data_IF_409254958730
#
_entry.id   IF_409254958730
#
_cell.length_a   1.000
_cell.length_b   1.000
_cell.length_c   1.000
_cell.angle_alpha   90.00
_cell.angle_beta   90.00
_cell.angle_gamma   90.00
#
_symmetry.space_group_name_H-M   'P 1'
#
loop_
_entity.id
_entity.type
_entity.pdbx_description
1 polymer ?
#
# COMPACT_ATOMS: atom_id res chain seq x y z
N UNK A 1 -13.54 8.46 -41.30
CA UNK A 1 -13.55 8.74 -39.81
C UNK A 1 -13.87 7.07 -39.22
N UNK A 2 -13.57 6.00 -38.97
CA UNK A 2 -14.07 4.76 -38.51
C UNK A 2 -14.54 4.99 -37.43
N UNK A 3 -15.77 5.23 -36.77
CA UNK A 3 -15.97 4.74 -35.48
C UNK A 3 -15.75 3.42 -34.88
N UNK A 4 -14.47 3.09 -33.96
CA UNK A 4 -13.87 1.82 -33.00
C UNK A 4 -15.23 1.62 -32.37
N UNK A 5 -15.66 0.39 -32.81
CA UNK A 5 -16.82 -0.23 -31.91
C UNK A 5 -16.80 -0.93 -30.33
N UNK A 6 -16.93 -0.84 -29.34
CA UNK A 6 -16.68 -1.89 -28.11
C UNK A 6 -16.42 -2.94 -29.24
N UNK A 7 -16.88 -3.74 -29.73
CA UNK A 7 -16.22 -5.10 -30.00
C UNK A 7 -15.11 -4.92 -30.68
N UNK A 8 -14.42 -3.81 -31.66
CA UNK A 8 -13.07 -3.48 -32.17
C UNK A 8 -12.53 -3.72 -30.67
N UNK A 9 -12.49 -2.78 -29.77
CA UNK A 9 -11.89 -2.89 -28.03
C UNK A 9 -11.90 -4.22 -27.56
N UNK A 10 -12.47 -5.23 -27.61
CA UNK A 10 -12.50 -6.01 -26.66
C UNK A 10 -11.34 -7.36 -27.77
N UNK A 11 -11.41 -6.71 -28.94
CA UNK A 11 -10.66 -7.83 -29.74
C UNK A 11 -9.26 -7.55 -29.63
N UNK A 12 -9.04 -6.36 -29.04
CA UNK A 12 -7.76 -5.44 -29.35
C UNK A 12 -6.89 -5.79 -27.66
N UNK A 13 -8.09 -5.82 -26.94
CA UNK A 13 -7.28 -5.77 -25.77
C UNK A 13 -6.98 -6.75 -25.25
N UNK A 14 -5.74 -6.49 -23.84
CA UNK A 14 -4.61 -7.17 -23.76
C UNK A 14 -4.18 -6.85 -22.50
N UNK A 15 -3.57 -7.46 -21.85
CA UNK A 15 -2.79 -6.96 -20.35
C UNK A 15 -1.84 -5.92 -20.42
N UNK A 16 -1.18 -5.76 -21.76
CA UNK A 16 -0.26 -4.50 -21.94
C UNK A 16 -1.21 -3.18 -21.84
N UNK A 17 -2.21 -3.19 -22.80
CA UNK A 17 -2.95 -2.01 -22.56
C UNK A 17 -3.65 -1.97 -21.22
N UNK A 18 -3.91 -2.91 -20.44
CA UNK A 18 -4.39 -2.30 -19.04
C UNK A 18 -3.71 -1.57 -18.08
N UNK A 19 -2.70 -1.42 -18.55
CA UNK A 19 -1.36 -0.48 -17.56
C UNK A 19 -1.03 -1.75 -16.20
N UNK A 20 -1.10 -2.97 -16.56
CA UNK A 20 -0.97 -4.19 -15.11
C UNK A 20 0.12 -4.55 -15.72
N UNK A 21 0.77 -4.65 -14.23
CA UNK A 21 2.05 -5.23 -14.24
C UNK A 21 2.24 -6.75 -13.54
N UNK A 22 2.20 -7.83 -14.29
CA UNK A 22 1.95 -8.69 -13.33
C UNK A 22 3.57 -9.90 -13.36
N UNK A 23 3.86 -9.61 -12.13
CA UNK A 23 5.72 -9.94 -11.86
C UNK A 23 5.04 -11.58 -11.27
N UNK A 24 6.13 -12.81 -11.39
CA UNK A 24 5.99 -14.07 -10.52
C UNK A 24 7.08 -14.31 -9.89
N UNK A 25 6.92 -14.40 -8.08
CA UNK A 25 7.93 -14.49 -7.43
C UNK A 25 7.59 -15.65 -6.80
N UNK A 26 8.48 -16.19 -6.02
CA UNK A 26 8.66 -17.47 -5.54
C UNK A 26 7.43 -17.94 -4.88
N UNK A 27 6.51 -17.55 -4.13
CA UNK A 27 5.83 -17.87 -3.41
C UNK A 27 4.31 -17.47 -3.95
N UNK A 28 4.25 -16.32 -5.05
CA UNK A 28 2.98 -15.84 -5.30
C UNK A 28 3.41 -14.96 -6.53
N UNK A 29 2.09 -14.77 -7.35
CA UNK A 29 2.49 -13.89 -8.16
C UNK A 29 1.68 -12.38 -7.85
N UNK A 30 2.30 -11.34 -7.81
CA UNK A 30 2.05 -10.35 -7.92
C UNK A 30 1.76 -9.30 -8.85
N UNK A 31 0.33 -8.30 -9.05
CA UNK A 31 -0.07 -7.87 -9.60
C UNK A 31 0.21 -6.23 -9.13
N UNK A 32 0.17 -5.38 -9.89
CA UNK A 32 0.77 -3.73 -9.85
C UNK A 32 0.30 -2.87 -11.06
N UNK A 33 0.21 -1.86 -10.88
CA UNK A 33 -0.45 -0.90 -12.24
C UNK A 33 0.72 0.14 -12.12
N UNK A 34 1.27 0.48 -13.31
CA UNK A 34 2.09 1.27 -13.90
C UNK A 34 1.50 2.77 -13.30
N UNK A 35 0.36 3.02 -12.88
CA UNK A 35 -0.37 4.13 -11.99
C UNK A 35 -0.18 4.40 -10.47
N UNK A 36 0.66 3.10 -10.16
CA UNK A 36 0.61 2.92 -8.23
C UNK A 36 -0.51 2.79 -8.24
N UNK A 37 -2.00 3.19 -8.24
CA UNK A 37 -3.19 2.57 -7.68
C UNK A 37 -3.63 1.37 -8.81
N UNK A 38 -4.36 0.18 -8.06
CA UNK A 38 -5.62 -0.04 -8.85
C UNK A 38 -7.33 0.00 -8.49
N UNK A 39 -7.64 0.66 -9.62
CA UNK A 39 -8.93 1.06 -9.50
C UNK A 39 -10.15 -0.20 -8.79
N UNK A 40 -10.84 0.35 -7.87
CA UNK A 40 -11.72 -0.90 -7.38
C UNK A 40 -12.50 -1.55 -7.92
N UNK A 41 -12.89 -1.48 -9.38
CA UNK A 41 -13.83 -2.55 -10.08
C UNK A 41 -12.76 -3.29 -10.15
N UNK A 42 -11.28 -3.23 -10.99
CA UNK A 42 -10.19 -4.18 -10.88
C UNK A 42 -10.02 -4.92 -10.08
N UNK A 43 -9.88 -4.24 -9.14
CA UNK A 43 -9.43 -5.26 -7.73
C UNK A 43 -10.75 -6.02 -7.17
N UNK A 44 -11.51 -5.69 -7.21
CA UNK A 44 -13.08 -6.92 -7.27
C UNK A 44 -13.18 -7.72 -8.16
N UNK A 45 -12.89 -7.64 -9.34
CA UNK A 45 -13.17 -8.78 -10.72
C UNK A 45 -11.60 -9.25 -10.49
N UNK A 46 -10.68 -8.93 -9.86
CA UNK A 46 -9.40 -9.96 -10.02
C UNK A 46 -9.54 -11.21 -8.58
N UNK A 47 -10.27 -10.31 -7.73
CA UNK A 47 -10.37 -10.86 -6.43
C UNK A 47 -11.66 -12.10 -6.43
N UNK A 48 -12.00 -11.62 -6.92
CA UNK A 48 -13.21 -12.38 -7.29
C UNK A 48 -13.02 -13.81 -8.14
N UNK A 49 -12.31 -13.50 -9.06
CA UNK A 49 -11.67 -14.33 -10.33
C UNK A 49 -10.71 -15.54 -9.28
N UNK A 50 -9.76 -14.62 -8.11
CA UNK A 50 -8.96 -15.01 -7.96
C UNK A 50 -9.18 -15.35 -5.77
N UNK A 51 -9.96 -16.24 -5.59
CA UNK A 51 -10.32 -16.61 -4.13
C UNK A 51 -9.37 -16.47 -3.36
N UNK A 52 -8.41 -17.32 -3.52
CA UNK A 52 -6.60 -17.09 -2.28
C UNK A 52 -6.11 -15.44 -2.53
N UNK A 53 -6.32 -14.33 -3.22
CA UNK A 53 -5.59 -13.18 -3.46
C UNK A 53 -5.61 -12.44 -2.00
N UNK A 54 -4.68 -11.78 -1.79
CA UNK A 54 -4.70 -10.57 -1.06
C UNK A 54 -4.65 -9.72 -1.71
N UNK A 55 -5.33 -8.28 -1.18
CA UNK A 55 -4.94 -6.91 -1.09
C UNK A 55 -3.78 -6.60 -0.16
N UNK A 56 -3.01 -5.56 -1.01
CA UNK A 56 -2.39 -4.68 -0.63
C UNK A 56 -2.18 -3.29 -0.63
N UNK A 57 -2.59 -2.04 0.64
CA UNK A 57 -2.69 -1.01 0.36
C UNK A 57 -1.23 -0.05 0.79
N UNK A 58 -0.32 0.48 0.29
CA UNK A 58 0.88 0.84 1.05
C UNK A 58 0.52 2.34 0.56
N UNK A 59 0.56 2.83 2.02
CA UNK A 59 0.21 4.46 2.38
C UNK A 59 1.50 5.02 3.26
N UNK A 60 2.01 6.06 3.09
CA UNK A 60 2.62 7.03 3.53
C UNK A 60 1.73 7.78 4.88
N UNK A 61 2.00 7.26 5.82
CA UNK A 61 1.57 8.11 7.05
C UNK A 61 2.14 9.01 7.61
N UNK A 62 1.27 9.73 8.74
CA UNK A 62 1.69 11.22 9.15
C UNK A 62 2.77 10.84 10.46
N UNK A 63 2.20 9.98 11.40
CA UNK A 63 2.69 9.36 12.48
C UNK A 63 3.04 8.04 13.09
N UNK A 64 3.28 7.29 13.74
CA UNK A 64 3.26 6.64 14.21
C UNK A 64 3.34 6.54 15.71
N UNK A 65 2.65 6.37 16.95
CA UNK A 65 2.85 7.53 17.84
C UNK A 65 2.80 6.33 18.82
N UNK A 66 3.46 6.33 20.48
CA UNK A 66 2.49 5.52 21.51
C UNK A 66 3.81 6.43 22.61
N UNK A 67 2.97 6.81 23.28
CA UNK A 67 3.44 7.24 24.58
C UNK A 67 4.08 8.72 24.60
N UNK A 68 3.82 9.68 23.91
CA UNK A 68 4.91 10.79 23.81
C UNK A 68 6.14 10.03 22.51
N UNK A 69 5.99 9.33 22.61
CA UNK A 69 6.80 8.75 21.00
C UNK A 69 6.65 8.80 19.95
N UNK A 70 6.87 9.21 18.97
CA UNK A 70 6.48 9.17 17.39
C UNK A 70 7.72 9.18 16.36
N UNK A 71 7.10 8.38 15.22
CA UNK A 71 7.95 8.46 13.98
C UNK A 71 7.22 8.70 13.03
N UNK A 72 7.61 9.92 12.39
CA UNK A 72 7.28 10.85 11.70
C UNK A 72 7.25 9.87 10.40
N UNK A 73 5.96 10.58 9.02
CA UNK A 73 6.22 10.12 7.44
C UNK A 73 6.47 8.65 7.17
N UNK A 74 5.84 7.75 7.67
CA UNK A 74 6.52 6.02 7.73
C UNK A 74 5.33 5.66 6.76
N UNK A 75 6.15 4.93 5.60
CA UNK A 75 5.25 3.88 5.12
C UNK A 75 4.53 2.76 5.91
N UNK A 76 3.47 2.42 5.56
CA UNK A 76 2.56 1.44 6.32
C UNK A 76 1.76 0.34 5.33
N UNK A 77 1.74 -0.76 5.29
CA UNK A 77 1.60 -1.15 4.47
C UNK A 77 -0.10 -2.24 4.69
N UNK A 78 -1.29 -1.61 4.25
CA UNK A 78 -2.41 -2.57 4.97
C UNK A 78 -2.60 -3.52 3.86
N UNK A 79 -2.74 -5.13 4.65
CA UNK A 79 -3.15 -6.12 3.51
C UNK A 79 -3.98 -7.34 4.37
N UNK A 80 -4.37 -7.79 3.85
CA UNK A 80 -5.69 -9.00 4.09
C UNK A 80 -4.91 -10.11 4.80
N UNK A 81 -3.85 -10.35 4.46
CA UNK A 81 -3.02 -11.63 5.61
C UNK A 81 -1.18 -10.92 5.38
N UNK A 82 -0.83 -11.50 6.61
CA UNK A 82 0.74 -11.84 6.43
C UNK A 82 1.37 -13.00 6.36
N UNK A 83 1.97 -13.57 6.17
CA UNK A 83 2.24 -15.00 6.35
C UNK A 83 0.62 -16.35 6.64
N UNK A 84 -0.05 -16.02 6.02
CA UNK A 84 -0.97 -16.78 6.05
C UNK A 84 -1.93 -16.56 7.33
N UNK A 85 -1.48 -15.23 8.58
CA UNK A 85 -1.92 -14.83 9.16
C UNK A 85 -3.16 -13.56 8.45
N UNK A 86 -4.64 -14.59 9.27
CA UNK A 86 -5.77 -12.68 9.08
C UNK A 86 -5.38 -12.21 9.86
N UNK A 87 -5.32 -10.22 9.15
CA UNK A 87 -5.39 -9.46 10.45
C UNK A 87 -6.50 -9.37 10.97
N UNK A 88 -6.68 -8.83 12.27
CA UNK A 88 -8.17 -7.85 12.92
C UNK A 88 -7.92 -6.82 11.92
N UNK A 89 -8.69 -6.46 12.47
CA UNK A 89 -8.96 -4.74 11.98
C UNK A 89 -8.71 -3.55 12.92
N UNK A 90 -8.61 -4.15 14.45
CA UNK A 90 -7.23 -3.48 15.29
C UNK A 90 -6.16 -3.90 15.45
N UNK A 91 -5.47 -4.78 14.81
CA UNK A 91 -4.24 -5.48 14.91
C UNK A 91 -3.20 -4.19 13.97
N UNK A 92 -1.89 -4.04 14.36
CA UNK A 92 -0.97 -4.11 14.19
C UNK A 92 0.03 -4.27 14.42
N UNK A 93 0.90 -4.99 13.30
CA UNK A 93 2.65 -5.42 13.34
C UNK A 93 3.50 -4.53 13.04
N UNK A 94 4.22 -4.50 14.18
CA UNK A 94 5.72 -3.61 13.96
C UNK A 94 6.60 -4.31 13.56
N UNK A 95 7.43 -3.36 12.82
CA UNK A 95 8.73 -4.10 12.86
C UNK A 95 9.85 -3.99 14.03
N UNK A 96 10.32 -4.54 14.24
CA UNK A 96 11.27 -4.39 15.12
C UNK A 96 12.06 -2.91 15.57
N UNK A 97 12.84 -2.30 14.16
CA UNK A 97 12.64 -1.09 14.52
C UNK A 97 12.15 -0.36 14.73
N UNK A 98 10.57 -0.09 14.31
CA UNK A 98 9.42 0.44 14.72
C UNK A 98 9.07 0.38 16.21
N UNK A 99 9.03 -1.26 16.81
CA UNK A 99 8.83 -1.08 18.28
C UNK A 99 10.06 -0.67 18.88
N UNK A 100 11.09 -0.76 18.64
CA UNK A 100 12.25 -0.48 19.45
C UNK A 100 12.15 0.96 19.77
N UNK A 101 11.87 1.63 18.59
CA UNK A 101 11.69 3.40 18.42
C UNK A 101 10.89 3.63 19.51
N UNK A 102 9.31 3.19 19.36
CA UNK A 102 7.99 3.83 20.20
C UNK A 102 8.55 2.72 21.34
N UNK A 103 9.62 2.20 22.09
CA UNK A 103 9.32 1.79 23.25
C UNK A 103 8.13 0.45 22.98
N UNK A 104 7.68 0.22 21.91
CA UNK A 104 6.20 -0.72 22.16
C UNK A 104 6.79 -2.21 22.26
N UNK A 105 5.49 -2.77 22.63
CA UNK A 105 5.81 -4.37 22.80
C UNK A 105 4.19 -4.94 22.61
N UNK A 106 4.00 -6.10 22.70
CA UNK A 106 2.93 -6.91 22.17
C UNK A 106 1.79 -6.79 22.95
N UNK A 107 1.00 -6.25 22.48
CA UNK A 107 -0.24 -5.37 23.58
C UNK A 107 -0.23 -4.21 23.69
N UNK A 108 0.40 -3.34 23.17
CA UNK A 108 0.46 -2.08 23.32
C UNK A 108 -0.74 -1.22 22.21
N UNK A 109 -0.87 -0.46 23.20
CA UNK A 109 -1.68 0.65 21.74
C UNK A 109 -0.81 1.60 20.93
N UNK A 110 -1.34 1.48 19.74
CA UNK A 110 -0.45 2.25 18.71
C UNK A 110 -1.51 3.21 17.77
N UNK A 111 -1.17 5.03 18.21
CA UNK A 111 -2.01 5.40 17.15
C UNK A 111 -1.16 5.84 15.85
N UNK A 112 -1.82 5.75 14.72
CA UNK A 112 -1.29 5.65 13.68
C UNK A 112 -2.19 7.16 12.87
N UNK A 113 -1.59 8.57 12.43
CA UNK A 113 -2.46 9.45 12.23
C UNK A 113 -1.87 9.85 10.25
N UNK A 114 -2.87 9.88 9.46
CA UNK A 114 -2.74 9.95 8.45
C UNK A 114 -3.83 10.67 7.35
N UNK A 115 -3.19 11.52 6.47
CA UNK A 115 -3.89 12.47 5.93
C UNK A 115 -4.93 11.66 4.53
N UNK A 116 -6.26 12.19 5.29
CA UNK A 116 -7.71 11.69 4.53
C UNK A 116 -8.08 12.48 3.94
N UNK A 117 -8.10 12.13 2.00
CA UNK A 117 -8.73 13.18 1.19
C UNK A 117 -10.56 12.62 1.30
N UNK A 118 -10.97 14.63 1.34
CA UNK A 118 -11.80 14.39 1.29
C UNK A 118 -12.51 15.27 -0.12
N UNK A 119 -12.82 14.46 -0.97
CA UNK A 119 -12.92 14.95 -2.34
C UNK A 119 -11.53 15.47 -3.14
N UNK A 120 -11.85 16.36 -4.06
CA UNK A 120 -11.03 16.95 -5.43
C UNK A 120 -9.76 18.15 -4.25
N UNK A 121 -9.94 18.60 -3.26
CA UNK A 121 -9.32 19.89 -2.30
C UNK A 121 -8.92 19.66 -1.02
N UNK A 122 -9.50 18.97 -0.38
CA UNK A 122 -8.71 19.04 1.23
C UNK A 122 -8.52 17.89 1.72
N UNK A 123 -7.51 17.80 2.38
CA UNK A 123 -6.89 17.05 3.16
C UNK A 123 -6.99 17.27 4.19
N UNK A 124 -7.96 16.04 5.34
CA UNK A 124 -7.73 16.57 6.27
C UNK A 124 -7.21 15.07 7.13
N UNK A 125 -6.64 15.47 8.77
CA UNK A 125 -5.94 14.32 9.31
C UNK A 125 -6.67 13.51 10.10
N UNK A 126 -6.84 12.50 9.88
CA UNK A 126 -7.63 11.89 10.67
C UNK A 126 -6.13 10.34 11.68
N UNK A 127 -6.52 10.04 12.16
CA UNK A 127 -5.87 8.93 13.47
C UNK A 127 -7.19 7.44 13.74
N UNK A 128 -6.37 5.98 13.51
CA UNK A 128 -6.60 5.29 14.19
C UNK A 128 -5.99 4.61 15.46
N UNK A 129 -6.27 4.08 16.13
CA UNK A 129 -5.73 3.48 17.14
C UNK A 129 -5.51 1.51 17.27
N UNK A 130 -4.43 1.12 16.90
CA UNK A 130 -4.51 -0.06 16.63
C UNK A 130 -3.27 -0.80 17.93
N UNK A 131 -4.11 -2.13 18.45
CA UNK A 131 -2.93 -2.89 19.01
C UNK A 131 -2.22 -4.06 18.52
N UNK A 132 -0.68 -3.87 18.87
CA UNK A 132 0.72 -4.71 19.15
C UNK A 132 -0.06 -5.85 18.85
N UNK A 133 -0.12 -6.47 17.55
CA UNK A 133 -0.57 -8.46 17.47
C UNK A 133 0.98 -9.47 17.81
N UNK A 134 2.14 -8.51 16.87
CA UNK A 134 3.20 -8.86 17.01
C UNK A 134 4.55 -7.78 16.43
N UNK A 135 5.40 -7.94 16.74
CA UNK A 135 7.30 -7.27 16.58
C UNK A 135 7.55 -8.28 15.35
N UNK A 136 7.96 -8.11 14.42
CA UNK A 136 7.94 -8.75 13.08
C UNK A 136 9.84 -8.14 12.86
N UNK A 137 10.60 -9.08 12.53
CA UNK A 137 12.12 -8.61 12.05
C UNK A 137 11.76 -7.65 10.84
N UNK A 138 12.74 -6.70 10.81
CA UNK A 138 12.53 -5.74 9.71
C UNK A 138 13.01 -6.26 8.30
N UNK A 139 14.11 -7.02 8.23
CA UNK A 139 14.58 -7.96 7.72
C UNK A 139 13.80 -8.64 6.80
N UNK A 140 12.64 -9.06 7.05
CA UNK A 140 11.98 -10.07 6.86
C UNK A 140 10.98 -9.28 5.55
N UNK A 141 10.93 -7.99 5.89
CA UNK A 141 10.02 -7.12 4.60
C UNK A 141 10.81 -6.68 4.05
N UNK A 142 11.66 -6.35 4.22
CA UNK A 142 13.22 -6.36 3.44
C UNK A 142 13.46 -6.73 1.84
N UNK A 143 13.57 -8.57 3.13
CA UNK A 143 13.74 -9.53 1.93
C UNK A 143 12.36 -9.70 0.79
N UNK A 144 11.40 -9.23 1.67
CA UNK A 144 9.91 -9.21 0.59
C UNK A 144 10.27 -8.33 -0.51
N UNK A 145 10.91 -7.23 -0.22
CA UNK A 145 10.90 -6.14 -1.54
C UNK A 145 9.81 -5.08 -1.94
N UNK A 146 8.65 -6.30 -1.85
CA UNK A 146 7.18 -5.32 -2.61
C UNK A 146 6.19 -5.99 -1.49
N UNK A 147 6.31 -5.01 -0.35
CA UNK A 147 5.18 -4.47 0.49
C UNK A 147 5.00 -3.08 0.40
N UNK A 148 5.73 -2.08 -0.59
CA UNK A 148 5.37 -1.00 -0.54
C UNK A 148 5.32 -1.09 -2.07
N UNK A 149 4.88 0.40 -2.77
CA UNK A 149 4.63 0.62 -3.79
C UNK A 149 5.35 1.94 -4.24
N UNK A 150 6.29 2.13 -5.36
CA UNK A 150 6.62 2.62 -6.13
C UNK A 150 5.99 4.16 -6.23
N UNK A 151 6.25 5.18 -5.58
CA UNK A 151 5.49 6.23 -5.42
C UNK A 151 6.45 7.52 -6.36
N UNK A 152 6.06 7.86 -7.25
CA UNK A 152 6.88 8.78 -8.11
C UNK A 152 6.81 10.17 -7.18
N UNK A 153 8.42 10.30 -7.16
CA UNK A 153 8.68 11.95 -6.23
C UNK A 153 8.81 11.35 -4.92
N UNK A 154 8.39 10.36 -4.29
CA UNK A 154 8.97 9.46 -2.62
C UNK A 154 10.04 8.78 -2.57
N UNK A 155 9.32 7.35 -4.02
CA UNK A 155 10.16 6.12 -3.72
C UNK A 155 11.71 6.49 -4.63
N UNK A 156 12.15 7.21 -5.25
CA UNK A 156 13.05 7.35 -6.34
C UNK A 156 13.90 8.54 -6.32
N UNK A 157 13.28 8.89 -5.00
CA UNK A 157 14.86 10.08 -3.93
C UNK A 157 15.68 9.68 -3.27
N UNK A 158 16.40 10.20 -3.09
CA UNK A 158 17.73 10.07 -2.21
C UNK A 158 17.54 10.39 -1.04
N UNK A 159 16.86 11.51 -0.57
CA UNK A 159 16.78 11.86 0.63
C UNK A 159 14.99 11.56 1.22
N UNK A 160 14.68 11.89 2.26
CA UNK A 160 13.83 12.23 2.63
C UNK A 160 12.92 13.73 2.56
N UNK A 161 14.33 14.75 2.68
CA UNK A 161 14.15 16.01 2.73
C UNK A 161 13.71 16.49 0.93
N UNK A 162 13.97 15.58 -0.25
CA UNK A 162 13.87 15.10 -1.24
C UNK A 162 12.47 14.88 -1.98
N UNK A 163 11.55 14.68 -1.50
CA UNK A 163 10.37 14.30 -1.35
C UNK A 163 9.27 15.37 -1.74
N UNK A 164 9.27 15.13 -3.17
CA UNK A 164 8.33 16.24 -3.96
C UNK A 164 6.77 15.51 -4.46
N UNK A 165 6.16 15.77 -3.15
CA UNK A 165 4.60 14.97 -3.22
C UNK A 165 3.49 16.43 -2.80
N UNK A 166 2.22 16.21 -3.15
CA UNK A 166 1.57 17.27 -2.85
C UNK A 166 0.22 17.17 -1.16
N UNK A 167 1.67 16.52 -1.03
CA UNK A 167 1.12 15.75 0.92
C UNK A 167 2.21 17.66 2.02
N UNK A 168 1.11 18.07 2.69
CA UNK A 168 2.05 18.92 3.29
C UNK A 168 3.11 18.20 4.50
N UNK A 169 3.79 17.81 4.07
CA UNK A 169 4.85 17.20 4.92
C UNK A 169 5.75 18.74 5.38
N UNK A 170 5.91 18.10 6.63
CA UNK A 170 6.84 18.70 8.05
C UNK A 170 8.14 18.38 7.77
N UNK A 171 8.93 19.11 6.91
CA UNK A 171 10.55 17.96 7.01
C UNK A 171 11.58 18.76 8.30
N UNK A 172 10.79 19.27 9.30
CA UNK A 172 11.01 19.87 10.36
C UNK A 172 11.38 18.68 11.39
N UNK A 173 10.28 17.97 10.91
CA UNK A 173 9.94 16.82 11.97
C UNK A 173 10.87 15.14 11.71
N UNK A 174 11.51 15.45 10.47
CA UNK A 174 12.23 14.00 9.73
C UNK A 174 13.63 14.69 10.54
N UNK A 175 14.03 13.32 11.16
CA UNK A 175 15.52 13.35 11.75
C UNK A 175 16.58 12.55 11.38
N UNK A 176 17.69 12.57 11.57
CA UNK A 176 18.39 12.17 10.90
C UNK A 176 18.49 10.68 11.04
N UNK A 177 17.81 10.08 12.12
CA UNK A 177 17.36 8.46 11.93
C UNK A 177 16.48 7.79 11.17
N UNK A 178 15.26 9.12 10.47
CA UNK A 178 14.58 8.60 9.34
C UNK A 178 15.25 8.56 7.96
N UNK A 179 16.31 9.67 8.08
CA UNK A 179 17.13 9.67 7.12
C UNK A 179 17.60 8.58 6.86
N UNK A 180 18.86 7.55 8.17
CA UNK A 180 19.38 6.95 8.37
C UNK A 180 18.58 5.61 7.75
N UNK A 181 17.32 5.18 7.98
CA UNK A 181 15.85 4.48 7.37
C UNK A 181 16.02 4.81 6.19
N UNK A 182 15.66 5.26 5.50
CA UNK A 182 15.43 5.95 4.26
C UNK A 182 16.54 5.47 3.46
N UNK A 183 17.74 5.53 3.73
CA UNK A 183 18.83 5.37 2.91
C UNK A 183 19.37 4.08 2.71
N UNK A 184 18.65 3.12 4.29
CA UNK A 184 18.94 1.56 4.19
C UNK A 184 17.69 0.85 3.79
N UNK A 185 16.81 1.46 3.87
CA UNK A 185 15.42 0.34 3.79
C UNK A 185 14.70 1.47 2.74
N UNK A 186 14.41 2.57 2.59
CA UNK A 186 13.85 2.97 0.93
C UNK A 186 12.27 3.20 1.77
N UNK A 187 11.38 2.77 1.00
CA UNK A 187 9.42 2.59 1.37
C UNK A 187 9.04 1.19 2.69
N UNK A 188 10.42 0.58 2.77
CA UNK A 188 9.94 -0.50 3.01
C UNK A 188 8.79 -0.13 4.79
N UNK A 189 7.80 -0.72 5.06
CA UNK A 189 7.02 -0.43 5.63
C UNK A 189 7.89 -0.77 7.09
N UNK A 190 7.07 0.50 8.03
CA UNK A 190 7.79 0.22 9.55
C UNK A 190 6.41 -0.19 10.28
N UNK A 191 5.52 -0.50 9.77
CA UNK A 191 4.42 -1.49 9.79
C UNK A 191 3.34 -2.13 9.42
N UNK A 192 3.07 -3.32 9.58
CA UNK A 192 1.14 -3.82 8.72
C UNK A 192 0.37 -3.78 9.35
N UNK A 193 -0.84 -3.47 8.87
CA UNK A 193 -2.06 -3.46 9.23
C UNK A 193 -3.30 -4.19 8.58
N UNK A 194 -4.51 -4.53 9.27
CA UNK A 194 -5.91 -4.65 8.27
C UNK A 194 -5.99 -4.05 7.11
N UNK A 195 -5.93 -4.61 5.99
CA UNK A 195 -6.68 -3.93 4.84
C UNK A 195 -8.33 -3.04 4.87
N UNK A 196 -9.06 -4.20 5.24
CA UNK A 196 -10.61 -3.66 5.92
C UNK A 196 -10.40 -2.13 7.10
N UNK A 197 -9.33 -2.53 7.55
CA UNK A 197 -9.58 -1.33 8.65
C UNK A 197 -9.04 0.14 8.13
N UNK A 198 -8.49 0.30 6.96
CA UNK A 198 -8.47 1.48 6.17
C UNK A 198 -8.47 2.16 5.02
N UNK A 199 -9.15 0.81 4.50
CA UNK A 199 -9.38 1.14 2.62
C UNK A 199 -10.69 2.12 2.42
N UNK A 200 -11.57 2.64 3.92
CA UNK A 200 -12.70 3.46 3.49
C UNK A 200 -11.98 4.82 3.55
N UNK A 201 -10.97 4.79 4.41
CA UNK A 201 -10.15 6.30 4.54
C UNK A 201 -8.65 6.16 3.46
N UNK A 202 -8.27 5.90 3.29
CA UNK A 202 -7.37 5.82 2.13
C UNK A 202 -7.48 5.45 0.93
N UNK A 203 -8.50 4.71 0.57
CA UNK A 203 -9.08 4.49 -0.91
C UNK A 203 -9.51 6.02 -1.78
N UNK A 204 -9.52 5.66 -2.66
CA UNK A 204 -9.73 7.45 -3.36
C UNK A 204 -10.12 7.33 -4.69
N UNK A 205 -10.03 8.60 -5.89
CA UNK A 205 -10.77 7.98 -7.15
C UNK A 205 -10.03 7.66 -8.25
N UNK A 206 -8.76 7.31 -7.51
CA UNK A 206 -7.67 6.70 -8.17
C UNK A 206 -7.14 4.98 -7.56
N UNK A 207 -8.39 4.55 -7.27
CA UNK A 207 -8.35 3.12 -6.61
C UNK A 207 -8.12 3.06 -5.22
N UNK A 208 -8.41 2.05 -4.63
CA UNK A 208 -8.28 1.03 -3.54
C UNK A 208 -7.36 -0.01 -3.05
N UNK A 209 -6.36 -0.32 -3.77
CA UNK A 209 -5.01 -0.83 -3.65
C UNK A 209 -3.98 -0.76 -4.47
N UNK A 210 -2.71 -1.24 -3.62
CA UNK A 210 -1.18 -0.61 -4.65
C UNK A 210 -0.58 -2.11 -5.45
N UNK A 211 -1.18 -3.01 -4.68
CA UNK A 211 -0.83 -4.50 -5.15
C UNK A 211 -1.67 -5.18 -4.80
N UNK A 212 -1.69 -6.67 -5.33
CA UNK A 212 -2.67 -7.79 -5.28
C UNK A 212 -1.77 -9.06 -5.63
N UNK A 213 -1.52 -10.01 -4.31
CA UNK A 213 -0.78 -11.36 -4.58
C UNK A 213 -1.82 -12.42 -4.57
N UNK A 214 -1.10 -13.63 -5.52
CA UNK A 214 -2.24 -14.11 -5.77
C UNK A 214 -1.35 -15.60 -5.42
N UNK A 215 -1.18 -16.19 -4.32
CA UNK A 215 -0.30 -17.32 -3.41
C UNK A 215 -0.41 -18.81 -4.65
N UNK A 216 1.16 -18.88 -4.95
CA UNK A 216 1.39 -20.15 -5.84
C UNK A 216 -0.15 -20.04 -7.79
N UNK A 217 -0.30 -19.04 -7.79
CA UNK A 217 -0.92 -19.60 -8.84
C UNK A 217 -0.58 -18.67 -10.10
N UNK A 218 -1.45 -18.81 -11.51
CA UNK A 218 -1.50 -18.28 -12.75
C UNK A 218 -2.64 -16.82 -12.46
N UNK A 219 -2.42 -15.80 -12.30
CA UNK A 219 -3.73 -14.87 -12.31
C UNK A 219 -4.73 -15.39 -13.01
N UNK A 220 -6.12 -15.49 -13.00
CA UNK A 220 -7.34 -15.24 -13.80
C UNK A 220 -7.55 -14.02 -13.95
N UNK A 221 -7.44 -13.51 -15.27
CA UNK A 221 -7.52 -11.85 -15.28
C UNK A 221 -8.74 -11.94 -16.86
N UNK A 222 -9.39 -13.17 -17.02
CA UNK A 222 -10.19 -13.19 -18.06
C UNK A 222 -11.29 -12.22 -17.87
N UNK A 223 -11.70 -11.79 -16.65
CA UNK A 223 -12.70 -11.12 -16.25
C UNK A 223 -12.57 -9.28 -16.53
N UNK A 224 -11.75 -9.04 -16.41
CA UNK A 224 -11.35 -7.66 -17.18
C UNK A 224 -11.69 -7.06 -18.22
N UNK A 225 -12.07 -5.80 -18.15
CA UNK A 225 -12.77 -5.11 -18.92
C UNK A 225 -12.18 -3.95 -19.76
N UNK A 226 -12.16 -3.26 -20.97
CA UNK A 226 -11.32 -1.83 -21.15
C UNK A 226 -11.90 -1.03 -19.61
N UNK A 227 -13.41 -0.61 -19.62
CA UNK A 227 -13.89 0.24 -19.50
C UNK A 227 -14.13 0.25 -17.85
N UNK A 228 -13.22 -0.76 -17.35
CA UNK A 228 -12.47 -0.83 -15.49
C UNK A 228 -11.38 0.40 -15.62
N UNK A 229 -10.35 0.31 -16.62
CA UNK A 229 -9.42 1.16 -16.74
C UNK A 229 -9.83 3.23 -17.63
N UNK A 230 -10.84 3.27 -17.68
CA UNK A 230 -11.46 4.32 -18.07
C UNK A 230 -11.06 4.13 -19.69
N UNK A 231 -10.64 3.16 -19.94
CA UNK A 231 -10.99 3.03 -21.73
C UNK A 231 -12.64 3.42 -22.25
N UNK A 232 -12.92 4.22 -22.93
CA UNK A 232 -14.11 4.21 -23.61
C UNK A 232 -14.20 3.82 -25.25
#
# INVERSE_FOLDING_TARGET
DRQISSTDLDDIWNQELSGLVVRRKADFTEITSGRVFLQEKVVETICQDNLASDRLFSYLVNSIEREGNSIPYSFITAMDRYKGHILRKDEILLSDYAANRLGARVGDTIRVSYYKSEGLKRLDTDARQFKVGRVVPLSEWVSDGSLSADFPGLSNVERCTDWDSDLPIQMDLITDEDERYWDLFRSTPKAIIAYDAVVGDWGNAYGSATAIRIPNARPDLTGLRPEMFGIQ
#
